data_IF_115079746483
#
_entry.id   IF_115079746483
#
_cell.length_a   1.000
_cell.length_b   1.000
_cell.length_c   1.000
_cell.angle_alpha   90.00
_cell.angle_beta   90.00
_cell.angle_gamma   90.00
#
_symmetry.space_group_name_H-M   'P 1'
#
loop_
_entity.id
_entity.type
_entity.pdbx_description
1 polymer ?
#
# COMPACT_ATOMS: atom_id res chain seq x y z
N UNK A 1 0.54 16.74 -38.85
CA UNK A 1 1.31 16.81 -37.90
C UNK A 1 0.27 16.07 -36.46
N UNK A 2 1.55 15.20 -35.83
CA UNK A 2 0.96 14.68 -35.18
C UNK A 2 1.36 15.18 -33.62
N UNK A 3 -0.01 15.46 -32.80
CA UNK A 3 0.53 16.35 -31.52
C UNK A 3 1.16 15.64 -30.65
N UNK A 4 2.09 15.82 -30.29
CA UNK A 4 3.07 15.41 -28.99
C UNK A 4 1.97 15.48 -27.98
N UNK A 5 1.09 14.67 -27.60
CA UNK A 5 0.90 14.38 -26.37
C UNK A 5 1.32 14.72 -25.34
N UNK A 6 1.48 15.54 -24.23
CA UNK A 6 2.48 16.04 -23.24
C UNK A 6 1.76 14.28 -22.49
N UNK A 7 2.39 13.57 -22.13
CA UNK A 7 2.28 12.71 -21.04
C UNK A 7 2.40 13.35 -19.82
N UNK A 8 1.21 14.11 -19.23
CA UNK A 8 1.31 14.86 -17.82
C UNK A 8 0.98 12.62 -16.97
N UNK A 9 2.26 13.22 -16.25
CA UNK A 9 2.37 11.99 -15.17
C UNK A 9 1.46 12.03 -14.20
N UNK A 10 0.65 11.19 -14.21
CA UNK A 10 -0.50 11.35 -12.99
C UNK A 10 -0.28 11.39 -11.88
N UNK A 11 -0.70 12.60 -10.73
CA UNK A 11 -0.43 12.59 -9.42
C UNK A 11 -0.29 11.68 -8.53
N UNK A 12 0.51 11.28 -7.65
CA UNK A 12 0.39 11.00 -6.18
C UNK A 12 -0.56 10.69 -5.13
N UNK A 13 -1.62 9.82 -4.49
CA UNK A 13 -2.23 9.96 -3.59
C UNK A 13 -1.57 8.53 -2.83
N UNK A 14 -1.69 8.80 -1.48
CA UNK A 14 -1.53 7.79 -0.44
C UNK A 14 -2.19 7.28 -0.36
N UNK A 15 -2.36 6.04 0.08
CA UNK A 15 -3.28 5.10 0.78
C UNK A 15 -2.56 3.47 1.60
N UNK A 16 -3.07 3.66 2.81
CA UNK A 16 -2.63 2.94 4.19
C UNK A 16 -3.91 1.65 4.11
N UNK A 17 -3.49 0.78 3.79
CA UNK A 17 -4.30 -0.26 3.86
C UNK A 17 -4.45 -0.83 5.19
N UNK A 18 -5.50 -0.54 6.34
CA UNK A 18 -5.93 -0.70 7.58
C UNK A 18 -7.44 -1.50 7.53
N UNK A 19 -8.28 -1.83 6.59
CA UNK A 19 -9.42 -2.87 6.48
C UNK A 19 -9.39 -4.09 7.04
N UNK A 20 -7.94 -5.04 7.32
CA UNK A 20 -7.90 -6.09 7.78
C UNK A 20 -8.77 -6.83 8.82
N UNK A 21 -9.15 -7.79 9.49
CA UNK A 21 -9.77 -7.98 10.15
C UNK A 21 -8.59 -9.45 10.60
N UNK A 22 -7.63 -8.45 11.80
CA UNK A 22 -6.52 -9.12 12.39
C UNK A 22 -6.85 -9.94 13.29
N UNK A 23 -6.99 -11.26 13.30
CA UNK A 23 -7.69 -12.56 14.07
C UNK A 23 -6.31 -13.19 14.99
N UNK A 24 -5.57 -12.89 14.34
CA UNK A 24 -4.11 -13.75 14.74
C UNK A 24 -3.39 -13.31 16.18
N UNK A 25 -3.37 -11.92 15.98
CA UNK A 25 -2.52 -10.99 16.97
C UNK A 25 -3.25 -10.67 18.38
N UNK A 26 -5.01 -11.05 18.30
CA UNK A 26 -6.06 -10.74 19.50
C UNK A 26 -6.35 -9.49 19.62
N UNK A 27 -5.60 -8.69 18.86
CA UNK A 27 -5.44 -7.29 18.63
C UNK A 27 -5.65 -6.66 17.26
N UNK A 28 -6.24 -5.44 17.03
CA UNK A 28 -6.20 -5.11 15.07
C UNK A 28 -5.00 -4.66 15.20
N UNK A 29 -3.86 -4.93 13.76
CA UNK A 29 -3.09 -4.88 13.59
C UNK A 29 -2.77 -2.77 13.18
N UNK A 30 -4.23 -2.41 12.69
CA UNK A 30 -3.87 -1.02 12.70
C UNK A 30 -3.99 -0.11 13.49
N UNK A 31 -4.19 -0.69 14.95
CA UNK A 31 -4.41 -0.14 16.02
C UNK A 31 -3.19 -0.43 16.98
N UNK A 32 -2.00 -1.31 16.41
CA UNK A 32 -0.89 -1.22 17.07
C UNK A 32 0.00 0.05 17.25
N UNK A 33 0.63 0.16 18.63
CA UNK A 33 1.60 1.66 18.87
C UNK A 33 2.56 0.80 18.40
N UNK A 34 3.82 0.95 17.38
CA UNK A 34 5.20 0.85 17.45
C UNK A 34 5.62 1.94 17.52
N UNK A 35 5.38 3.08 17.13
CA UNK A 35 5.71 4.42 16.90
C UNK A 35 5.44 5.47 18.08
N UNK A 36 4.92 4.96 19.16
CA UNK A 36 3.55 6.25 20.13
C UNK A 36 2.69 6.27 19.38
N UNK A 37 2.20 5.46 18.11
CA UNK A 37 1.62 6.08 17.40
C UNK A 37 0.59 4.65 17.40
N UNK A 38 -0.67 5.15 16.86
CA UNK A 38 -1.43 3.81 15.97
C UNK A 38 -0.78 4.10 14.62
N UNK A 39 -0.43 2.41 14.33
CA UNK A 39 0.34 2.06 13.38
C UNK A 39 -0.40 2.64 11.79
N UNK A 40 -1.94 2.31 11.55
CA UNK A 40 -2.43 3.39 10.33
C UNK A 40 -2.23 4.69 10.57
N UNK A 41 -1.71 5.79 11.53
CA UNK A 41 -1.58 7.04 10.79
C UNK A 41 -0.21 6.98 11.17
N UNK A 42 0.56 6.64 12.23
CA UNK A 42 1.90 6.68 11.52
C UNK A 42 2.77 6.54 10.00
N UNK A 43 1.84 5.16 9.28
CA UNK A 43 2.17 4.68 8.05
C UNK A 43 1.46 6.02 7.17
N UNK A 44 0.63 6.46 7.71
CA UNK A 44 0.12 7.78 7.02
C UNK A 44 0.96 9.32 6.92
N UNK A 45 1.26 9.30 8.12
CA UNK A 45 2.64 10.47 8.10
C UNK A 45 3.77 10.12 7.36
N UNK A 46 3.77 8.60 7.30
CA UNK A 46 4.85 8.34 6.35
C UNK A 46 5.06 8.57 5.25
N UNK A 47 3.71 8.47 4.57
CA UNK A 47 3.48 8.52 3.18
C UNK A 47 3.24 10.05 2.51
N UNK A 48 2.72 11.08 3.94
CA UNK A 48 2.30 12.52 3.81
C UNK A 48 3.25 13.33 2.95
N UNK A 49 4.85 13.50 3.23
CA UNK A 49 6.14 13.89 2.38
C UNK A 49 5.87 13.35 0.72
N UNK A 50 5.52 12.41 0.44
CA UNK A 50 5.42 11.64 -1.23
C UNK A 50 4.23 11.63 -1.66
N UNK A 51 3.13 12.40 -1.13
CA UNK A 51 1.48 12.08 -1.66
C UNK A 51 0.79 13.58 -1.56
N UNK A 52 0.33 13.52 -2.62
CA UNK A 52 -0.97 15.08 -2.64
C UNK A 52 -1.79 15.10 -1.65
N UNK A 53 -2.28 13.95 -1.03
CA UNK A 53 -3.23 13.64 -0.36
C UNK A 53 -3.14 12.02 0.08
N UNK A 54 -3.17 11.82 1.80
CA UNK A 54 -3.25 10.29 2.22
C UNK A 54 -4.60 10.06 2.52
N UNK A 55 -4.84 9.05 2.36
CA UNK A 55 -6.10 8.66 2.96
C UNK A 55 -5.97 6.80 3.27
N UNK A 56 -6.73 6.60 4.51
CA UNK A 56 -6.68 5.39 5.28
C UNK A 56 -7.65 4.28 4.92
N UNK A 57 -7.69 3.41 4.22
CA UNK A 57 -8.92 2.32 3.52
C UNK A 57 -9.14 1.52 5.19
N UNK A 58 -10.37 1.41 4.86
CA UNK A 58 -11.13 0.90 6.23
C UNK A 58 -12.84 0.52 5.77
N UNK A 59 -13.33 -0.43 6.85
CA UNK A 59 -14.25 -0.66 6.47
C UNK A 59 -15.60 0.89 7.29
N UNK A 60 -16.63 0.68 7.20
CA UNK A 60 -17.53 1.40 7.19
C UNK A 60 -17.88 1.18 8.83
N UNK A 61 -18.00 0.35 9.73
CA UNK A 61 -17.85 0.11 10.82
C UNK A 61 -16.52 0.91 11.69
N UNK A 62 -15.46 1.11 11.02
CA UNK A 62 -14.43 1.81 11.69
C UNK A 62 -14.23 3.42 11.55
N UNK A 63 -14.95 3.82 11.27
CA UNK A 63 -15.65 5.51 10.79
C UNK A 63 -15.57 6.13 12.01
N UNK A 64 -16.96 5.54 12.92
CA UNK A 64 -16.97 5.98 14.36
C UNK A 64 -15.75 6.27 14.69
N UNK A 65 -14.78 5.79 15.38
CA UNK A 65 -13.81 5.44 16.10
C UNK A 65 -12.20 6.31 15.56
N UNK A 66 -12.28 6.81 14.04
CA UNK A 66 -11.37 7.79 13.28
C UNK A 66 -11.05 8.66 13.43
N UNK A 67 -9.60 8.88 13.73
CA UNK A 67 -9.09 10.73 14.02
C UNK A 67 -9.40 11.39 13.25
N UNK A 68 -10.05 12.58 13.16
CA UNK A 68 -10.51 13.68 12.34
C UNK A 68 -9.12 14.42 11.34
N UNK A 69 -8.03 14.17 11.76
CA UNK A 69 -6.95 14.84 11.22
C UNK A 69 -6.50 13.78 10.04
N UNK A 70 -7.06 12.57 9.99
CA UNK A 70 -6.96 11.39 8.57
C UNK A 70 -8.13 11.68 8.11
N UNK A 71 -7.86 11.48 6.56
CA UNK A 71 -8.83 11.06 5.65
C UNK A 71 -9.15 9.66 5.62
N UNK A 72 -9.95 9.13 5.89
CA UNK A 72 -10.85 7.79 5.64
C UNK A 72 -11.21 7.54 4.45
N UNK A 73 -10.72 6.51 3.55
CA UNK A 73 -11.56 5.82 2.50
C UNK A 73 -12.22 4.58 2.45
N UNK A 74 -13.62 4.33 2.32
CA UNK A 74 -14.27 3.59 3.19
C UNK A 74 -14.08 2.12 1.73
N UNK A 75 -13.96 1.39 2.00
CA UNK A 75 -13.56 -0.10 0.88
C UNK A 75 -15.34 -0.24 -0.03
N UNK A 76 -15.19 0.01 -0.80
CA UNK A 76 -16.24 -0.53 -1.98
C UNK A 76 -16.63 -1.91 -2.41
N UNK A 77 -15.00 -2.49 -2.68
CA UNK A 77 -15.27 -3.97 -2.61
C UNK A 77 -14.84 -4.54 -1.66
N UNK A 78 -16.28 -5.20 -0.95
CA UNK A 78 -16.04 -5.97 0.51
C UNK A 78 -15.17 -7.27 0.29
N UNK A 79 -14.79 -7.44 1.48
CA UNK A 79 -14.41 -9.01 1.62
C UNK A 79 -13.04 -9.45 0.62
N UNK A 80 -12.23 -8.31 0.40
CA UNK A 80 -11.78 -8.67 -1.02
C UNK A 80 -10.15 -8.43 -0.07
N UNK A 81 -10.15 -7.82 1.09
CA UNK A 81 -8.79 -7.94 2.02
C UNK A 81 -7.99 -6.93 0.81
N UNK A 82 -6.52 -6.76 0.96
CA UNK A 82 -5.87 -5.40 0.13
C UNK A 82 -6.31 -5.23 -0.82
N UNK A 83 -6.72 -6.51 -1.55
CA UNK A 83 -7.31 -5.91 -3.23
C UNK A 83 -8.11 -5.16 -2.94
N UNK A 84 -9.30 -5.47 -2.78
CA UNK A 84 -10.32 -4.40 -2.28
C UNK A 84 -10.24 -3.09 -2.14
N UNK A 85 -9.55 -2.87 -1.26
CA UNK A 85 -8.85 -1.31 -0.69
C UNK A 85 -7.82 -0.65 -2.11
N UNK A 86 -6.95 -1.75 -2.30
CA UNK A 86 -6.55 -0.88 -3.84
C UNK A 86 -7.33 -0.68 -4.76
N UNK A 87 -8.68 -1.52 -5.34
CA UNK A 87 -9.63 -0.90 -5.87
C UNK A 87 -10.55 -0.69 -5.92
N UNK A 88 -10.69 -0.31 -4.45
CA UNK A 88 -11.60 1.14 -3.90
C UNK A 88 -10.74 2.31 -4.06
N UNK A 89 -9.66 2.22 -4.08
CA UNK A 89 -8.87 3.91 -4.03
C UNK A 89 -8.78 4.00 -5.48
N UNK A 90 -8.41 3.20 -6.12
CA UNK A 90 -8.49 3.57 -8.08
C UNK A 90 -9.94 3.90 -8.61
N UNK A 91 -10.96 3.59 -8.00
CA UNK A 91 -12.16 3.28 -8.41
C UNK A 91 -12.60 5.08 -8.04
N UNK A 92 -12.49 5.36 -7.22
CA UNK A 92 -12.74 6.68 -6.44
C UNK A 92 -11.60 8.16 -6.65
N UNK A 93 -10.36 7.45 -6.88
CA UNK A 93 -9.71 8.61 -8.08
C UNK A 93 -8.76 7.93 -9.53
N UNK A 94 -9.69 8.05 -10.33
CA UNK A 94 -9.17 7.03 -11.93
C UNK A 94 -8.38 7.45 -12.15
N UNK A 95 -7.64 8.72 -12.10
CA UNK A 95 -6.80 9.58 -13.07
C UNK A 95 -5.34 9.71 -12.21
N UNK A 96 -5.85 8.94 -11.14
CA UNK A 96 -4.28 8.97 -10.03
C UNK A 96 -3.96 7.96 -10.01
N UNK A 97 -2.36 7.87 -9.53
CA UNK A 97 -1.55 7.07 -9.47
C UNK A 97 -1.84 6.69 -7.36
N UNK A 98 -1.53 5.38 -7.38
CA UNK A 98 -1.51 5.23 -5.81
C UNK A 98 -0.60 4.44 -5.02
N UNK A 99 -0.28 5.63 -4.16
CA UNK A 99 1.61 4.62 -3.25
C UNK A 99 0.38 4.26 -1.97
N UNK A 100 0.60 2.50 -2.36
CA UNK A 100 -0.20 1.71 -1.39
C UNK A 100 1.00 1.07 -0.82
N UNK A 101 0.58 0.95 0.64
CA UNK A 101 1.33 0.31 1.88
C UNK A 101 0.36 0.11 3.08
N UNK A 102 0.87 -1.18 3.69
CA UNK A 102 -0.07 -2.28 4.49
C UNK A 102 0.56 -1.47 6.01
N UNK A 103 -0.84 -1.26 6.68
CA UNK A 103 0.14 -1.14 8.44
C UNK A 103 0.86 -2.10 8.90
N UNK A 104 0.92 -3.31 8.11
CA UNK A 104 1.39 -4.38 8.80
C UNK A 104 3.14 -4.06 8.95
N UNK A 105 3.72 -3.53 8.19
CA UNK A 105 5.21 -2.85 8.08
C UNK A 105 5.82 -2.42 9.25
N UNK A 106 6.10 -2.33 10.60
CA UNK A 106 6.14 -0.99 11.22
C UNK A 106 7.61 -0.84 11.44
N UNK A 107 8.66 -1.65 10.13
CA UNK A 107 10.23 -1.38 10.28
C UNK A 107 10.33 -0.35 8.53
N UNK A 108 8.90 0.01 8.08
CA UNK A 108 8.78 0.46 6.99
C UNK A 108 9.35 2.21 7.25
N UNK A 109 10.40 2.63 6.40
CA UNK A 109 11.36 3.61 6.34
C UNK A 109 11.01 4.75 5.33
N UNK A 110 11.54 6.34 5.40
CA UNK A 110 11.32 6.83 4.62
C UNK A 110 12.25 6.95 3.37
N UNK A 111 13.54 6.72 3.80
CA UNK A 111 14.40 6.08 2.58
C UNK A 111 14.25 5.07 1.58
N UNK A 112 13.00 4.32 1.69
CA UNK A 112 12.31 3.00 1.14
C UNK A 112 11.82 3.79 0.15
N UNK A 113 10.48 4.35 0.53
CA UNK A 113 9.41 4.96 0.05
C UNK A 113 10.27 6.12 -0.77
N UNK A 114 11.59 6.88 -0.54
CA UNK A 114 12.02 8.26 -1.27
C UNK A 114 12.58 7.21 -2.23
N UNK A 115 13.12 6.03 -2.41
CA UNK A 115 13.50 5.11 -3.72
C UNK A 115 12.42 5.35 -4.27
N UNK A 116 11.16 4.09 -3.72
CA UNK A 116 10.08 3.73 -4.45
C UNK A 116 9.57 5.00 -5.67
N UNK A 117 9.46 5.97 -4.98
CA UNK A 117 8.81 7.20 -5.60
C UNK A 117 10.03 7.78 -6.64
N UNK A 118 11.08 8.28 -6.65
CA UNK A 118 11.96 8.36 -7.04
C UNK A 118 12.23 7.74 -8.51
N UNK A 119 12.02 6.21 -7.98
CA UNK A 119 12.22 4.97 -9.06
C UNK A 119 11.15 4.66 -10.51
N UNK A 120 9.38 5.86 -9.53
CA UNK A 120 8.31 5.57 -9.97
C UNK A 120 8.61 5.51 -12.16
N UNK A 121 7.73 4.26 -12.39
CA UNK A 121 7.45 4.50 -13.89
C UNK A 121 5.94 4.38 -14.36
N UNK A 122 5.53 5.55 -14.66
CA UNK A 122 3.96 5.61 -15.17
C UNK A 122 3.99 4.59 -16.61
N UNK A 123 4.57 4.27 -17.49
CA UNK A 123 4.61 3.77 -18.60
C UNK A 123 4.58 2.09 -17.56
N UNK A 124 4.60 1.78 -16.79
CA UNK A 124 4.32 0.69 -16.16
C UNK A 124 3.29 0.47 -15.37
N UNK A 125 1.99 -0.83 -15.26
CA UNK A 125 1.30 -1.02 -14.71
C UNK A 125 1.24 -0.38 -12.95
N UNK A 126 2.72 -0.72 -12.32
CA UNK A 126 3.09 -0.41 -11.40
C UNK A 126 4.31 -0.23 -11.03
N UNK A 127 5.04 0.22 -10.15
CA UNK A 127 6.49 0.25 -9.38
C UNK A 127 6.42 -0.32 -8.67
N UNK A 128 7.39 -1.32 -8.10
CA UNK A 128 7.29 -2.21 -6.13
C UNK A 128 8.42 -2.71 -6.13
N UNK A 129 8.96 -2.71 -5.17
CA UNK A 129 9.58 -3.65 -4.41
C UNK A 129 9.69 -5.33 -4.83
N UNK A 130 10.87 -5.85 -4.91
CA UNK A 130 11.28 -7.64 -4.89
C UNK A 130 11.12 -7.50 -3.57
N UNK A 131 10.18 -9.00 -2.74
CA UNK A 131 10.62 -9.35 -1.60
C UNK A 131 11.77 -10.13 -1.32
N UNK A 132 12.36 -9.49 -0.02
CA UNK A 132 13.72 -10.07 -0.10
C UNK A 132 13.08 -11.26 0.57
N UNK A 133 12.28 -11.86 0.98
CA UNK A 133 11.93 -13.02 1.81
C UNK A 133 11.69 -14.37 0.83
N UNK A 134 11.11 -13.96 -0.51
CA UNK A 134 10.39 -15.47 -1.29
C UNK A 134 10.71 -14.49 -2.54
N UNK A 135 11.78 -13.65 -3.20
CA UNK A 135 11.84 -12.51 -4.27
C UNK A 135 10.97 -12.75 -5.25
N UNK A 136 9.27 -12.41 -4.64
CA UNK A 136 8.45 -12.19 -5.53
C UNK A 136 8.08 -10.42 -5.51
N UNK A 137 7.42 -9.56 -6.00
CA UNK A 137 6.44 -8.97 -6.08
C UNK A 137 5.80 -8.13 -5.04
N UNK A 138 6.13 -7.26 -4.18
CA UNK A 138 5.76 -7.03 -3.05
C UNK A 138 4.19 -5.99 -2.83
N UNK A 139 3.00 -6.55 -3.07
CA UNK A 139 2.25 -5.63 -3.51
C UNK A 139 1.32 -4.65 -2.43
N UNK A 140 2.02 -4.39 -1.08
CA UNK A 140 1.84 -3.72 0.39
C UNK A 140 2.38 -2.72 0.13
N UNK A 141 3.65 -2.44 -0.50
CA UNK A 141 4.76 -1.34 -0.86
C UNK A 141 4.78 -0.95 -2.25
N UNK A 142 3.78 -0.13 -2.54
CA UNK A 142 3.90 -0.21 -4.46
C UNK A 142 3.18 0.72 -4.88
N UNK A 143 3.54 1.49 -6.01
CA UNK A 143 2.68 2.18 -6.64
C UNK A 143 1.76 2.01 -7.99
N UNK A 144 0.52 2.15 -7.65
CA UNK A 144 -0.14 1.29 -8.88
C UNK A 144 -0.57 2.95 -9.60
N UNK A 145 -0.54 2.44 -10.47
CA UNK A 145 -0.91 3.89 -12.11
C UNK A 145 -2.39 3.47 -12.35
N UNK A 146 -2.54 4.17 -12.19
CA UNK A 146 -3.97 4.54 -13.19
C UNK A 146 -4.50 3.30 -13.95
N UNK A 147 -3.71 2.86 -14.95
CA UNK A 147 -3.83 1.89 -15.71
C UNK A 147 -4.17 0.63 -15.11
N UNK A 148 -3.75 0.39 -14.20
CA UNK A 148 -4.23 -0.76 -13.05
C UNK A 148 -5.29 -1.15 -13.22
N UNK A 149 -6.06 -0.24 -13.32
CA UNK A 149 -7.51 -0.33 -13.05
C UNK A 149 -8.19 -1.19 -13.06
N UNK A 150 -8.09 -1.36 -14.75
CA UNK A 150 -9.09 -1.99 -15.49
C UNK A 150 -8.02 -3.74 -15.50
N UNK A 151 -6.88 -3.67 -15.50
CA UNK A 151 -6.82 -5.19 -15.09
C UNK A 151 -7.05 -5.74 -13.74
N UNK A 152 -7.02 -5.27 -12.42
CA UNK A 152 -7.46 -5.77 -11.57
C UNK A 152 -8.57 -6.00 -11.76
N UNK A 153 -9.74 -4.90 -11.98
CA UNK A 153 -11.51 -5.60 -12.54
C UNK A 153 -11.15 -6.57 -13.38
N UNK A 154 -10.32 -7.33 -14.34
CA UNK A 154 -10.05 -7.99 -15.45
C UNK A 154 -9.79 -9.51 -14.30
N UNK A 155 -8.97 -9.11 -13.36
CA UNK A 155 -8.55 -10.16 -12.56
C UNK A 155 -9.83 -10.37 -11.54
N UNK A 156 -10.59 -9.36 -11.15
CA UNK A 156 -11.08 -10.04 -10.43
C UNK A 156 -12.64 -11.02 -10.85
N UNK A 157 -13.13 -10.44 -12.11
CA UNK A 157 -14.04 -11.32 -13.39
C UNK A 157 -12.92 -12.86 -13.60
N UNK A 158 -12.11 -12.72 -13.37
CA UNK A 158 -11.17 -14.58 -13.47
C UNK A 158 -11.53 -15.27 -12.43
N UNK A 159 -11.84 -14.56 -10.67
CA UNK A 159 -12.39 -15.03 -9.48
C UNK A 159 -10.56 -14.52 -8.58
N UNK A 160 -9.72 -13.69 -9.21
CA UNK A 160 -8.50 -13.78 -8.75
C UNK A 160 -8.75 -12.44 -7.99
N UNK A 161 -8.27 -12.77 -6.49
CA UNK A 161 -8.24 -11.16 -5.67
C UNK A 161 -6.94 -11.56 -5.03
N UNK A 162 -5.68 -11.57 -5.52
CA UNK A 162 -4.56 -11.70 -4.99
C UNK A 162 -3.49 -10.00 -5.96
N UNK A 163 -3.32 -9.24 -4.94
CA UNK A 163 -3.03 -8.03 -5.99
C UNK A 163 -1.01 -8.21 -6.19
N UNK A 164 -0.50 -9.54 -5.48
CA UNK A 164 0.71 -9.85 -6.08
C UNK A 164 0.62 -10.61 -7.28
N UNK A 165 -0.52 -11.41 -7.48
CA UNK A 165 -0.77 -11.96 -8.89
C UNK A 165 -1.10 -11.25 -9.95
N UNK A 166 -1.47 -10.10 -10.06
CA UNK A 166 -1.44 -8.89 -10.74
C UNK A 166 -0.24 -8.03 -11.35
N UNK A 167 0.61 -7.97 -10.09
CA UNK A 167 2.27 -7.92 -10.17
C UNK A 167 2.67 -8.83 -11.17
N UNK A 168 2.59 -10.17 -10.96
CA UNK A 168 3.21 -11.10 -11.66
C UNK A 168 3.30 -11.38 -13.09
N UNK A 169 1.94 -10.91 -13.38
CA UNK A 169 1.41 -10.99 -14.50
C UNK A 169 1.05 -9.93 -15.60
N UNK A 170 2.02 -9.24 -14.66
CA UNK A 170 1.59 -7.60 -15.63
C UNK A 170 3.26 -6.90 -16.27
N UNK A 171 2.92 -5.82 -16.63
CA UNK A 171 4.22 -5.06 -16.83
C UNK A 171 4.67 -3.65 -15.96
N UNK A 172 5.64 -5.14 -14.62
CA UNK A 172 5.47 -4.28 -13.73
C UNK A 172 7.32 -3.71 -13.42
N UNK A 173 7.63 -2.38 -12.80
CA UNK A 173 8.69 -2.37 -12.40
C UNK A 173 9.19 -2.89 -11.43
N UNK A 174 10.31 -3.22 -10.88
CA UNK A 174 10.30 -4.35 -9.69
C UNK A 174 11.68 -3.34 -9.50
N UNK A 175 11.88 -2.86 -8.24
CA UNK A 175 13.34 -2.50 -7.43
C UNK A 175 13.65 -3.78 -6.54
N UNK A 176 14.60 -3.81 -6.30
CA UNK A 176 15.57 -3.94 -5.19
C UNK A 176 15.40 -3.14 -4.42
N UNK A 177 15.12 -3.76 -2.68
CA UNK A 177 15.38 -2.95 -1.74
C UNK A 177 16.63 -2.13 -1.07
N UNK A 178 16.43 -1.45 -0.83
CA UNK A 178 18.21 -0.33 0.44
C UNK A 178 17.77 -1.30 1.53
N UNK A 179 17.24 -1.23 2.07
CA UNK A 179 16.83 -1.49 2.86
C UNK A 179 15.41 -2.67 3.42
N UNK A 180 15.76 -4.48 3.70
CA UNK A 180 15.34 -5.75 3.41
C UNK A 180 14.21 -5.67 4.65
N UNK A 181 14.82 -4.95 5.67
CA UNK A 181 14.07 -5.29 7.09
C UNK A 181 13.06 -4.18 6.68
N UNK A 182 12.78 -3.03 6.19
CA UNK A 182 12.10 -2.15 5.84
C UNK A 182 10.47 -2.88 5.27
N UNK A 183 10.68 -4.07 5.07
CA UNK A 183 9.57 -4.95 4.17
C UNK A 183 9.30 -6.35 4.96
N UNK A 184 9.61 -6.01 6.11
CA UNK A 184 9.10 -7.17 6.80
C UNK A 184 7.77 -6.74 7.60
N UNK A 185 7.00 -7.71 7.06
CA UNK A 185 5.46 -7.61 7.51
C UNK A 185 5.55 -8.62 8.96
N UNK A 186 4.61 -8.06 9.86
CA UNK A 186 4.67 -8.65 11.08
C UNK A 186 2.99 -9.11 11.28
N UNK A 187 3.03 -10.29 11.42
CA UNK A 187 1.46 -11.52 11.60
C UNK A 187 1.79 -11.90 12.43
N UNK A 188 2.61 -12.32 13.69
CA UNK A 188 2.65 -12.97 14.68
C UNK A 188 3.41 -12.30 15.69
N UNK A 189 3.09 -12.97 17.16
CA UNK A 189 3.97 -12.29 18.33
C UNK A 189 5.32 -12.75 18.13
N UNK A 190 5.82 -13.30 17.30
CA UNK A 190 7.28 -13.52 17.38
C UNK A 190 8.09 -12.82 16.29
N UNK A 191 7.44 -12.33 15.34
CA UNK A 191 7.92 -11.42 14.23
C UNK A 191 7.76 -9.85 15.13
N UNK A 192 6.17 -9.86 16.11
CA UNK A 192 6.65 -8.56 16.76
C UNK A 192 8.00 -8.47 17.72
N UNK A 193 8.47 -9.45 18.43
CA UNK A 193 9.53 -9.06 19.03
C UNK A 193 10.39 -8.60 18.25
N UNK A 194 10.78 -9.35 17.38
CA UNK A 194 11.70 -9.47 16.26
C UNK A 194 12.01 -7.84 15.63
N UNK A 195 10.67 -7.34 15.76
CA UNK A 195 10.59 -5.60 14.72
C UNK A 195 10.75 -4.95 15.96
N UNK A 196 10.39 -5.17 17.19
CA UNK A 196 10.59 -4.14 18.71
C UNK A 196 12.14 -4.49 18.71
N UNK A 197 12.89 -5.15 18.53
CA UNK A 197 14.20 -5.58 18.98
C UNK A 197 15.25 -4.52 17.67
N UNK A 198 14.75 -4.86 16.24
CA UNK A 198 15.51 -4.06 15.41
C UNK A 198 14.76 -1.79 15.71
N UNK A 199 13.62 -1.89 16.04
CA UNK A 199 13.49 -1.12 16.02
C UNK A 199 14.30 0.33 17.99
N UNK A 200 15.05 -0.84 18.64
CA UNK A 200 15.37 -0.32 19.85
C UNK A 200 17.05 -0.07 19.40
N UNK A 201 17.68 0.02 18.30
CA UNK A 201 18.75 -0.23 17.84
C UNK A 201 19.18 1.57 17.43
#
# INVERSE_FOLDING_TARGET
MISKEHNIVPPVKGLVLAGGKSTRMGQAKDLLTWHGKEQRYFAADLLAPFCDEVFISCRQDQLENFDPDYQPLTDTFLNMGPFGGILSALRAHRDTAWLVVACDLPLLDQKSLELLVKSRDPEKVATTYQSPFDGLPEPLITIWEPKSYPLLLNFLGMGNTCPRKVLINSDTHILQPINPEALMNVNTPEEAEKAHEILKK
#
